data_IF_246738610319
#
_entry.id   IF_246738610319
#
_cell.length_a   1.000
_cell.length_b   1.000
_cell.length_c   1.000
_cell.angle_alpha   90.00
_cell.angle_beta   90.00
_cell.angle_gamma   90.00
#
_symmetry.space_group_name_H-M   'P 1'
#
loop_
_entity.id
_entity.type
_entity.pdbx_description
1 polymer ?
#
# COMPACT_ATOMS: atom_id res chain seq x y z
N UNK A 1 8.46 -15.84 -1.81
CA UNK A 1 8.88 -16.81 -0.46
C UNK A 1 7.80 -17.45 0.21
N UNK A 2 8.38 -18.18 0.66
CA UNK A 2 7.02 -18.99 1.00
C UNK A 2 6.91 -18.76 2.38
N UNK A 3 6.27 -19.11 3.46
CA UNK A 3 5.62 -19.01 4.79
C UNK A 3 4.26 -19.31 5.18
N UNK A 4 4.05 -18.69 6.02
CA UNK A 4 2.46 -18.38 6.82
C UNK A 4 1.40 -18.00 6.04
N UNK A 5 1.78 -16.77 5.07
CA UNK A 5 1.02 -16.26 4.51
C UNK A 5 1.18 -16.07 3.15
N UNK A 6 1.30 -17.07 2.73
CA UNK A 6 1.95 -17.68 1.11
C UNK A 6 0.59 -17.82 0.53
N UNK A 7 -0.01 -16.94 -0.28
CA UNK A 7 -0.91 -16.40 -1.42
C UNK A 7 -1.69 -15.57 -0.37
N UNK A 8 -1.30 -14.46 0.36
CA UNK A 8 -2.18 -13.55 0.71
C UNK A 8 -1.57 -12.38 -0.27
N UNK A 9 -2.68 -11.71 -0.55
CA UNK A 9 -2.37 -10.09 -1.50
C UNK A 9 -2.43 -8.96 -0.28
N UNK A 10 -1.52 -8.20 -0.35
CA UNK A 10 -1.29 -7.04 0.46
C UNK A 10 -1.56 -5.67 -0.54
N UNK A 11 -1.90 -4.70 -0.66
CA UNK A 11 -2.16 -3.30 -1.34
C UNK A 11 -1.31 -2.26 0.14
N UNK A 12 -0.26 -1.58 -0.24
CA UNK A 12 0.17 -0.94 0.55
C UNK A 12 0.31 0.17 0.03
N UNK A 13 -0.54 1.12 0.68
CA UNK A 13 -0.62 2.76 0.35
C UNK A 13 -0.13 3.69 1.16
N UNK A 14 0.72 2.69 2.54
CA UNK A 14 1.42 3.60 3.15
C UNK A 14 2.59 4.44 2.91
N UNK A 15 3.01 5.49 3.36
CA UNK A 15 4.26 5.87 3.26
C UNK A 15 5.21 6.39 4.58
N UNK A 16 6.01 6.18 4.76
CA UNK A 16 7.09 6.67 5.55
C UNK A 16 7.21 5.54 6.35
N UNK A 17 6.86 5.30 7.62
CA UNK A 17 7.40 4.35 9.30
C UNK A 17 5.98 3.47 8.92
N UNK A 18 4.91 3.38 9.35
CA UNK A 18 4.12 2.80 10.18
C UNK A 18 3.42 1.98 9.13
N UNK A 19 2.78 2.21 8.02
CA UNK A 19 2.01 1.68 6.96
C UNK A 19 2.76 0.50 6.79
N UNK A 20 4.05 1.20 5.93
CA UNK A 20 4.97 0.42 5.40
C UNK A 20 5.86 -0.79 6.17
N UNK A 21 6.20 -0.61 7.01
CA UNK A 21 6.43 -1.40 8.14
C UNK A 21 6.07 -2.54 8.39
N UNK A 22 4.30 -2.25 8.54
CA UNK A 22 3.07 -3.06 8.92
C UNK A 22 2.79 -3.94 7.39
N UNK A 23 3.27 -3.53 6.28
CA UNK A 23 3.15 -4.33 5.59
C UNK A 23 4.35 -5.10 5.16
N UNK A 24 5.66 -4.59 5.31
CA UNK A 24 6.45 -5.37 5.18
C UNK A 24 6.62 -6.70 5.99
N UNK A 25 6.10 -6.54 7.83
CA UNK A 25 6.08 -7.77 8.28
C UNK A 25 5.34 -8.85 7.38
N UNK A 26 4.21 -8.20 6.95
CA UNK A 26 3.13 -9.45 6.50
C UNK A 26 4.16 -9.53 4.92
N UNK A 27 4.89 -8.92 4.62
CA UNK A 27 5.99 -9.74 3.50
C UNK A 27 6.77 -11.01 3.95
N UNK A 28 7.79 -10.42 4.53
CA UNK A 28 8.37 -11.51 5.65
C UNK A 28 7.43 -12.91 5.88
N UNK A 29 6.33 -12.90 6.16
CA UNK A 29 5.52 -14.00 6.49
C UNK A 29 5.34 -14.74 5.62
N UNK A 30 5.63 -14.00 4.00
CA UNK A 30 5.32 -14.62 3.25
C UNK A 30 4.18 -14.04 1.58
N UNK A 31 3.69 -12.80 2.24
CA UNK A 31 2.18 -12.35 1.61
C UNK A 31 3.41 -11.67 0.64
N UNK A 32 2.34 -11.39 -0.71
CA UNK A 32 2.93 -10.85 -1.87
C UNK A 32 2.40 -9.12 -1.51
N UNK A 33 3.14 -8.53 -1.37
CA UNK A 33 3.05 -6.80 -1.05
C UNK A 33 3.12 -6.09 -2.31
N UNK A 34 2.32 -5.36 -2.72
CA UNK A 34 2.38 -4.45 -4.22
C UNK A 34 1.88 -2.80 -3.40
N UNK A 35 3.23 -2.15 -3.21
CA UNK A 35 3.05 -0.86 -3.07
C UNK A 35 2.44 0.32 -3.92
N UNK A 36 1.76 0.44 -3.74
CA UNK A 36 1.39 1.80 -4.32
C UNK A 36 1.56 3.20 -3.87
N UNK A 37 2.46 3.83 -4.91
CA UNK A 37 3.44 5.09 -4.81
C UNK A 37 2.78 5.95 -6.15
N UNK A 38 2.85 7.74 -5.01
CA UNK A 38 2.46 8.70 -6.48
C UNK A 38 3.39 8.79 -7.22
N UNK A 39 2.91 9.09 -8.14
CA UNK A 39 3.94 9.47 -9.16
C UNK A 39 4.81 11.09 -8.45
N UNK A 40 6.30 11.00 -9.21
CA UNK A 40 7.06 12.30 -9.06
C UNK A 40 7.88 12.27 -7.68
N UNK A 41 8.58 10.53 -7.46
CA UNK A 41 9.31 10.73 -6.34
C UNK A 41 8.53 9.60 -5.39
N UNK A 42 7.61 8.99 -5.96
CA UNK A 42 7.20 8.00 -4.95
C UNK A 42 6.65 7.98 -3.35
N UNK A 43 6.75 7.47 -2.74
CA UNK A 43 6.93 7.82 -1.37
C UNK A 43 8.06 8.13 -0.71
N UNK A 44 7.24 9.47 0.14
CA UNK A 44 8.46 10.62 0.64
C UNK A 44 9.64 10.00 1.05
N UNK A 45 9.59 8.95 1.84
CA UNK A 45 10.61 8.37 2.91
C UNK A 45 11.84 7.59 1.69
N UNK A 46 11.51 7.79 0.33
CA UNK A 46 12.71 7.38 -0.62
C UNK A 46 13.69 8.43 -0.66
N UNK A 47 13.69 9.63 -0.80
CA UNK A 47 14.43 10.68 -1.01
C UNK A 47 14.60 11.49 0.41
N UNK A 48 14.13 10.85 1.68
CA UNK A 48 14.35 11.30 3.01
C UNK A 48 15.70 11.73 3.33
N UNK A 49 16.81 11.35 3.22
CA UNK A 49 17.83 11.85 3.35
C UNK A 49 18.77 11.82 1.37
N UNK A 50 18.74 10.90 1.09
CA UNK A 50 19.16 11.44 -0.36
C UNK A 50 18.86 9.95 -1.54
N UNK A 51 18.80 10.89 -2.94
CA UNK A 51 18.13 9.86 -3.85
C UNK A 51 17.04 9.06 -3.74
N UNK A 52 16.30 8.23 -4.31
CA UNK A 52 14.93 7.44 -4.93
C UNK A 52 15.57 5.96 -3.35
N UNK A 53 16.42 5.83 -3.39
CA UNK A 53 16.94 3.93 -2.43
C UNK A 53 17.43 4.34 -0.82
N UNK A 54 16.68 5.42 -0.34
CA UNK A 54 17.69 6.32 1.00
C UNK A 54 17.31 4.46 2.03
N UNK A 55 18.31 4.68 2.89
CA UNK A 55 18.73 3.32 3.96
C UNK A 55 17.14 3.48 4.77
N UNK A 56 16.72 4.35 5.09
CA UNK A 56 15.32 4.54 5.82
C UNK A 56 14.09 3.93 4.61
N UNK A 57 13.88 4.53 3.86
CA UNK A 57 13.33 3.57 3.13
C UNK A 57 13.44 1.96 2.85
N UNK A 58 14.86 1.71 2.24
CA UNK A 58 15.37 0.02 2.10
C UNK A 58 14.75 -0.54 3.53
N UNK A 59 15.02 0.10 4.61
CA UNK A 59 14.49 -0.54 5.94
C UNK A 59 13.20 -1.17 5.98
N UNK A 60 12.28 -0.60 5.54
CA UNK A 60 10.79 -0.57 5.44
C UNK A 60 9.79 -1.19 4.31
N UNK A 61 10.72 -1.21 3.04
CA UNK A 61 10.00 -1.66 1.79
C UNK A 61 10.88 -2.96 0.97
N UNK A 62 11.68 -3.61 2.09
CA UNK A 62 12.36 -5.18 1.73
C UNK A 62 10.99 -6.12 1.29
N UNK A 63 11.41 -7.00 0.00
CA UNK A 63 10.04 -7.59 -0.36
C UNK A 63 9.32 -7.01 -1.42
N UNK A 64 8.62 -6.23 -1.15
CA UNK A 64 7.42 -5.29 -2.06
C UNK A 64 8.01 -5.03 -3.72
N UNK A 65 6.89 -5.75 -4.18
CA UNK A 65 6.61 -5.17 -5.65
C UNK A 65 6.05 -3.10 -5.40
N UNK A 66 6.49 -2.54 -6.18
CA UNK A 66 6.28 -1.02 -6.54
C UNK A 66 5.81 -1.19 -7.79
N UNK A 67 4.44 -0.55 -7.64
CA UNK A 67 3.60 0.11 -9.12
C UNK A 67 3.29 1.64 -8.40
N UNK A 68 3.29 2.32 -9.71
CA UNK A 68 3.46 4.24 -9.78
C UNK A 68 1.98 4.20 -10.15
N UNK A 69 0.72 5.01 -9.43
CA UNK A 69 -0.59 5.45 -9.60
C UNK A 69 -1.00 6.48 -9.03
N UNK A 70 -1.53 7.56 -9.45
CA UNK A 70 -1.99 8.63 -9.10
C UNK A 70 -3.39 8.31 -8.62
N UNK A 71 -3.65 8.55 -7.10
CA UNK A 71 -5.00 8.57 -6.26
C UNK A 71 -6.16 9.31 -6.79
N UNK A 72 -5.41 10.73 -7.25
CA UNK A 72 -5.82 11.50 -7.70
C UNK A 72 -6.55 11.97 -9.47
N UNK A 73 -6.01 10.63 -10.10
CA UNK A 73 -6.12 10.26 -11.53
C UNK A 73 -7.34 9.18 -11.82
N UNK A 74 -8.32 9.78 -12.14
CA UNK A 74 -9.71 8.70 -12.52
C UNK A 74 -9.23 6.98 -12.78
N UNK A 75 -8.72 7.30 -13.72
CA UNK A 75 -7.95 6.26 -14.63
C UNK A 75 -7.46 5.21 -13.24
N UNK A 76 -6.25 5.71 -13.27
CA UNK A 76 -5.27 5.20 -11.93
C UNK A 76 -6.35 4.76 -10.99
N UNK A 77 -6.85 5.43 -10.36
CA UNK A 77 -7.93 5.26 -9.05
C UNK A 77 -8.96 3.79 -9.35
N UNK A 78 -9.24 3.73 -10.90
CA UNK A 78 -9.93 2.23 -11.13
C UNK A 78 -8.63 1.43 -10.59
N UNK A 79 -7.68 1.19 -11.50
CA UNK A 79 -6.58 0.40 -11.13
C UNK A 79 -6.31 0.05 -10.14
N UNK A 80 -6.15 0.86 -9.38
CA UNK A 80 -5.82 0.57 -7.57
C UNK A 80 -7.53 -0.20 -7.27
N UNK A 81 -8.97 0.00 -7.48
CA UNK A 81 -9.95 -0.74 -7.29
C UNK A 81 -9.94 -2.12 -7.78
N UNK A 82 -9.24 -2.30 -9.28
CA UNK A 82 -9.59 -3.67 -9.56
C UNK A 82 -8.02 -4.36 -8.82
N UNK A 83 -7.14 -3.40 -8.39
CA UNK A 83 -5.80 -4.30 -7.54
C UNK A 83 -6.53 -4.69 -6.34
N UNK A 84 -7.31 -3.84 -5.88
CA UNK A 84 -8.05 -4.27 -4.16
C UNK A 84 -9.13 -5.45 -4.36
N UNK A 85 -9.87 -5.66 -5.57
CA UNK A 85 -10.43 -6.63 -5.59
C UNK A 85 -9.96 -7.85 -6.03
N UNK A 86 -8.73 -8.04 -6.00
CA UNK A 86 -8.20 -9.35 -6.04
C UNK A 86 -6.93 -9.23 -5.27
N UNK A 87 -7.07 -8.64 -3.92
CA UNK A 87 -6.97 -8.52 -2.50
C UNK A 87 -6.56 -8.92 -1.11
N UNK A 88 -6.40 -8.71 -0.66
CA UNK A 88 -6.43 -9.44 0.23
C UNK A 88 -6.65 -8.64 1.89
N UNK A 89 -5.51 -7.60 1.49
CA UNK A 89 -5.41 -6.57 2.71
C UNK A 89 -5.23 -5.15 1.92
N UNK A 90 -5.75 -3.94 2.65
CA UNK A 90 -5.17 -2.58 1.99
C UNK A 90 -4.72 -2.24 3.36
N UNK A 91 -3.90 -1.40 3.22
CA UNK A 91 -2.93 -1.17 4.43
C UNK A 91 -2.68 0.50 4.05
N UNK A 92 -3.08 1.44 4.98
CA UNK A 92 -3.06 2.84 4.81
C UNK A 92 -2.77 3.48 5.88
N UNK A 93 -1.70 4.60 6.04
CA UNK A 93 -1.54 5.61 7.05
C UNK A 93 -1.71 6.95 6.83
N UNK A 94 -2.47 7.29 6.03
CA UNK A 94 -2.72 8.92 5.64
C UNK A 94 -3.60 9.76 6.74
N UNK A 95 -3.37 10.66 6.78
CA UNK A 95 -4.50 11.52 7.65
C UNK A 95 -6.53 10.72 6.94
N UNK A 96 -6.97 10.49 8.40
CA UNK A 96 -7.71 10.33 8.69
C UNK A 96 -8.88 11.17 7.06
N UNK A 97 -9.69 10.69 6.16
CA UNK A 97 -10.87 11.45 5.49
C UNK A 97 -10.10 11.39 4.46
N UNK A 98 -8.45 11.36 4.39
CA UNK A 98 -7.80 11.63 2.78
C UNK A 98 -8.36 10.44 1.82
N UNK A 99 -8.46 9.34 1.83
CA UNK A 99 -8.56 8.27 1.03
C UNK A 99 -10.11 8.07 1.07
N UNK A 100 -10.91 8.35 1.91
CA UNK A 100 -12.66 8.39 1.86
C UNK A 100 -13.06 9.25 0.68
N UNK A 101 -12.30 10.40 0.70
CA UNK A 101 -12.57 11.73 -0.67
C UNK A 101 -12.01 11.25 -1.72
N UNK A 102 -11.59 10.52 -1.57
CA UNK A 102 -10.75 9.92 -2.90
C UNK A 102 -11.56 8.49 -3.54
N UNK A 103 -12.65 7.60 -2.63
CA UNK A 103 -13.03 6.27 -2.79
C UNK A 103 -11.95 5.24 -2.77
N UNK A 104 -11.58 5.61 -1.59
CA UNK A 104 -10.28 4.40 -1.35
C UNK A 104 -10.55 4.08 0.07
N UNK A 105 -11.56 4.96 0.89
CA UNK A 105 -11.49 4.61 1.87
C UNK A 105 -12.55 3.21 2.24
N UNK A 106 -12.50 3.08 3.95
CA UNK A 106 -12.81 1.08 3.99
C UNK A 106 -14.22 0.57 3.64
N UNK A 107 -15.31 1.37 3.71
CA UNK A 107 -16.38 1.56 3.46
C UNK A 107 -16.50 1.29 1.86
N UNK A 108 -15.68 1.80 0.97
CA UNK A 108 -16.49 1.71 -0.55
C UNK A 108 -15.03 0.69 -0.62
N UNK A 109 -14.32 0.58 -0.37
CA UNK A 109 -13.34 -0.68 -0.88
C UNK A 109 -14.02 -2.26 -0.31
N UNK A 110 -14.25 -2.31 0.63
CA UNK A 110 -15.06 -3.43 1.26
C UNK A 110 -16.36 -3.63 0.75
N UNK A 111 -16.66 -2.92 -0.05
CA UNK A 111 -18.24 -2.64 -1.50
C UNK A 111 -17.67 -3.40 -2.20
N UNK A 112 -16.22 -3.34 -2.80
CA UNK A 112 -15.59 -3.60 -3.85
C UNK A 112 -15.62 -4.89 -3.90
N UNK A 113 -14.59 -5.23 -3.00
CA UNK A 113 -14.36 -6.42 -1.86
C UNK A 113 -15.09 -6.89 -0.57
N UNK A 114 -15.66 -7.81 -0.53
CA UNK A 114 -16.42 -8.02 1.27
C UNK A 114 -15.57 -8.41 1.56
N UNK A 115 -14.47 -9.14 1.56
CA UNK A 115 -13.47 -10.03 1.97
C UNK A 115 -12.40 -9.55 2.56
N UNK A 116 -12.30 -8.08 2.11
CA UNK A 116 -11.35 -7.20 2.39
C UNK A 116 -10.89 -6.63 3.56
N UNK A 117 -9.29 -7.14 4.53
CA UNK A 117 -9.02 -6.53 5.46
C UNK A 117 -8.67 -5.11 5.50
N UNK A 118 -9.16 -4.24 5.75
CA UNK A 118 -9.15 -2.45 5.33
C UNK A 118 -8.07 -2.60 6.43
N UNK A 119 -6.66 -1.75 6.86
CA UNK A 119 -6.07 -1.41 8.00
C UNK A 119 -5.82 -0.31 7.96
N UNK A 120 -6.47 0.96 8.21
CA UNK A 120 -5.82 1.96 8.62
C UNK A 120 -5.02 2.64 9.83
N UNK A 121 -3.97 3.07 9.66
CA UNK A 121 -3.10 3.25 10.77
C UNK A 121 -3.17 5.18 10.53
N UNK A 122 -3.66 4.93 12.21
CA UNK A 122 -3.47 6.60 12.53
C UNK A 122 -2.41 7.13 13.98
#
# INVERSE_FOLDING_TARGET
MSGPLTGVRVVDVGSFITGPFAAMLLADLGAEVIKVERPGGGDPFRSFERGLYGPQFRAFNRSKKSIVLDPDDDGDRSLIEELVRRSDVFIQNTRPGALEKRGLGAERLRAVNPRLVYCAIT
#
